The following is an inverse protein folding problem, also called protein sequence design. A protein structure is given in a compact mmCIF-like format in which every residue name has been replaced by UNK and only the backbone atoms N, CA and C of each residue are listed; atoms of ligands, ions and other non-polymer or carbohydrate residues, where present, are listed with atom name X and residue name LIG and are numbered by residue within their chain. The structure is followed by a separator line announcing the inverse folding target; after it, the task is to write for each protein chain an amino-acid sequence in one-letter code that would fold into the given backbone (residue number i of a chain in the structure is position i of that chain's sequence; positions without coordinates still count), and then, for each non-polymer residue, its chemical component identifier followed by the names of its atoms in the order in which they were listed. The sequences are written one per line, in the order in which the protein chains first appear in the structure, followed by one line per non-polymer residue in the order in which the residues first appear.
data_IF_873836901207
#
_entry.id   IF_873836901207
#
_cell.length_a   1.000
_cell.length_b   1.000
_cell.length_c   1.000
_cell.angle_alpha   90.00
_cell.angle_beta   90.00
_cell.angle_gamma   90.00
#
_symmetry.space_group_name_H-M   'P 1'
#
loop_
_entity.id
_entity.type
_entity.pdbx_description
1 polymer ?
#
# COMPACT_ATOMS: atom_id res chain seq x y z
N UNK A 1 -20.21 -13.82 24.01
CA UNK A 1 -18.80 -14.56 24.24
C UNK A 1 -17.64 -13.51 23.31
N UNK A 2 -17.16 -12.83 24.50
CA UNK A 2 -15.90 -12.08 23.96
C UNK A 2 -15.16 -12.07 23.32
N UNK A 3 -14.83 -12.40 21.55
CA UNK A 3 -14.18 -12.36 20.63
C UNK A 3 -12.17 -12.24 21.16
N UNK A 4 -11.63 -13.32 21.89
CA UNK A 4 -10.39 -12.90 22.10
C UNK A 4 -9.41 -12.55 20.99
N UNK A 5 -9.21 -11.26 20.77
CA UNK A 5 -8.33 -11.02 19.56
C UNK A 5 -6.99 -11.52 20.12
N UNK A 6 -5.96 -12.45 19.52
CA UNK A 6 -4.58 -12.09 19.61
C UNK A 6 -3.97 -10.92 19.46
N UNK A 7 -2.65 -10.63 19.86
CA UNK A 7 -1.71 -9.83 19.76
C UNK A 7 -1.57 -9.12 18.28
N UNK A 8 -1.71 -10.75 17.31
CA UNK A 8 -1.23 -10.53 16.02
C UNK A 8 -2.61 -9.87 15.05
N UNK A 9 -3.73 -9.61 16.09
CA UNK A 9 -4.87 -9.36 15.70
C UNK A 9 -4.70 -7.77 15.22
N UNK A 10 -4.42 -7.04 16.62
CA UNK A 10 -4.21 -5.95 16.86
C UNK A 10 -3.05 -5.19 16.09
N UNK A 11 -2.02 -5.79 15.48
CA UNK A 11 -0.88 -5.91 14.58
C UNK A 11 -1.46 -5.17 13.19
N UNK A 12 -2.60 -5.76 12.91
CA UNK A 12 -3.26 -5.19 11.82
C UNK A 12 -4.18 -4.02 11.55
N UNK A 13 -4.41 -3.42 12.73
CA UNK A 13 -4.92 -2.00 13.38
C UNK A 13 -3.93 -1.31 13.53
N UNK A 14 -2.24 -1.12 13.50
CA UNK A 14 -1.57 -0.19 13.28
C UNK A 14 -1.44 0.10 11.50
N UNK A 15 -0.68 1.21 11.33
CA UNK A 15 -0.86 1.68 9.82
C UNK A 15 0.82 0.61 9.61
N UNK A 16 1.17 0.45 8.02
CA UNK A 16 2.28 -0.42 8.04
C UNK A 16 3.70 1.01 8.05
N UNK A 17 4.25 0.17 8.26
CA UNK A 17 6.05 0.88 9.15
C UNK A 17 6.98 0.70 8.02
N UNK A 18 7.03 -0.07 6.81
CA UNK A 18 7.43 -0.67 5.77
C UNK A 18 7.04 -0.84 4.53
N UNK A 19 7.30 -0.59 3.49
CA UNK A 19 6.78 -0.31 1.69
C UNK A 19 6.15 -2.11 2.03
N UNK A 20 7.28 -2.86 2.01
CA UNK A 20 6.64 -4.61 2.20
C UNK A 20 5.51 -4.67 3.10
N UNK A 21 5.56 -3.97 4.03
CA UNK A 21 4.16 -4.13 4.90
C UNK A 21 2.98 -3.37 4.36
N UNK A 22 2.90 -2.09 3.72
CA UNK A 22 2.26 -1.88 3.02
C UNK A 22 1.56 -2.32 2.05
N UNK A 23 2.31 -2.78 1.14
CA UNK A 23 2.38 -3.54 -0.24
C UNK A 23 1.45 -5.41 0.23
N UNK A 24 2.00 -5.52 1.12
CA UNK A 24 1.36 -6.72 1.56
C UNK A 24 0.24 -6.76 2.42
N UNK A 25 -0.27 -5.93 2.87
CA UNK A 25 -1.64 -5.45 3.44
C UNK A 25 -2.24 -4.83 1.69
N UNK A 26 -1.73 -3.86 1.20
CA UNK A 26 -2.40 -4.08 0.00
C UNK A 26 -3.23 -5.70 -0.80
N UNK A 27 -2.12 -6.34 -1.14
CA UNK A 27 -2.40 -7.47 -1.50
C UNK A 27 -3.29 -8.11 -0.48
N UNK A 28 -3.69 -8.41 0.78
CA UNK A 28 -4.62 -8.86 1.40
C UNK A 28 -6.00 -8.20 1.13
N UNK A 29 -6.22 -6.81 0.78
CA UNK A 29 -7.50 -6.11 0.96
C UNK A 29 -8.38 -6.15 -0.66
N UNK A 30 -6.74 -5.90 -1.77
CA UNK A 30 -7.07 -5.64 -3.36
C UNK A 30 -8.25 -6.79 -3.95
N UNK A 31 -8.68 -7.11 -4.72
CA UNK A 31 -9.73 -8.25 -5.11
C UNK A 31 -8.42 -9.06 -6.05
N UNK A 32 -9.42 -9.76 -6.84
CA UNK A 32 -8.24 -10.65 -7.98
C UNK A 32 -8.18 -9.79 -9.08
N UNK A 33 -9.48 -9.29 -8.92
CA UNK A 33 -9.47 -8.49 -10.37
C UNK A 33 -8.77 -7.37 -10.50
N UNK A 34 -9.20 -6.70 -9.31
CA UNK A 34 -8.24 -5.90 -9.01
C UNK A 34 -6.45 -5.62 -9.48
N UNK A 35 -6.00 -6.54 -8.62
CA UNK A 35 -4.60 -7.05 -8.77
C UNK A 35 -4.31 -7.32 -10.00
N UNK A 36 -5.03 -8.06 -11.02
CA UNK A 36 -4.84 -8.19 -12.75
C UNK A 36 -5.15 -6.73 -13.17
N UNK A 37 -6.08 -6.06 -12.82
CA UNK A 37 -6.03 -4.62 -13.42
C UNK A 37 -4.28 -3.96 -13.14
N UNK A 38 -4.26 -3.86 -12.02
CA UNK A 38 -2.89 -2.96 -11.74
C UNK A 38 -1.68 -3.82 -12.47
N UNK A 39 -1.97 -5.26 -12.36
CA UNK A 39 -0.60 -6.09 -12.93
C UNK A 39 -0.30 -5.86 -14.67
N UNK A 40 -1.38 -5.54 -15.13
CA UNK A 40 -1.83 -5.60 -16.61
C UNK A 40 -1.66 -4.18 -16.90
N UNK A 41 -1.24 -2.61 -16.15
CA UNK A 41 -0.49 -1.71 -16.39
C UNK A 41 0.98 -1.24 -17.20
N UNK A 42 0.84 -0.34 -17.89
CA UNK A 42 2.35 0.01 -17.86
C UNK A 42 2.57 0.61 -16.97
N UNK A 43 4.27 0.49 -16.62
CA UNK A 43 5.18 1.59 -15.52
C UNK A 43 4.09 2.91 -15.74
N UNK A 44 4.21 3.56 -16.91
CA UNK A 44 4.21 4.80 -16.82
C UNK A 44 2.70 5.23 -16.76
N UNK A 45 1.66 4.46 -16.88
CA UNK A 45 0.56 4.56 -16.47
C UNK A 45 0.06 4.26 -15.08
N UNK A 46 0.68 4.16 -13.93
CA UNK A 46 0.76 3.73 -12.92
C UNK A 46 0.16 5.09 -11.95
N UNK A 47 0.75 6.43 -12.71
CA UNK A 47 0.16 7.61 -12.49
C UNK A 47 -1.09 7.94 -12.35
N UNK A 48 -2.08 7.58 -12.86
CA UNK A 48 -3.40 7.24 -13.37
C UNK A 48 -4.29 6.81 -11.80
N UNK A 49 -3.57 5.97 -10.92
CA UNK A 49 -3.94 5.50 -10.06
C UNK A 49 -3.48 6.61 -8.91
N UNK A 50 -2.64 7.83 -9.37
CA UNK A 50 -2.52 9.06 -7.99
C UNK A 50 -3.96 9.09 -7.15
N UNK A 51 -5.05 9.53 -7.95
CA UNK A 51 -6.42 10.04 -7.72
C UNK A 51 -7.10 9.03 -7.01
N UNK A 52 -7.05 8.10 -6.87
CA UNK A 52 -7.62 6.80 -6.74
C UNK A 52 -7.06 5.91 -5.86
N UNK A 53 -6.31 4.91 -5.91
CA UNK A 53 -5.50 4.00 -5.22
C UNK A 53 -4.44 4.80 -4.30
N UNK A 54 -3.89 5.88 -4.87
CA UNK A 54 -2.85 6.72 -4.26
C UNK A 54 -3.21 7.55 -2.88
N UNK A 55 -4.94 8.22 -2.75
CA UNK A 55 -5.31 9.12 -2.37
C UNK A 55 -6.25 7.80 -1.31
N UNK A 56 -6.19 6.65 -1.91
CA UNK A 56 -6.64 5.55 -0.45
C UNK A 56 -5.81 5.20 0.76
N UNK A 57 -4.62 4.92 -0.33
CA UNK A 57 -2.89 5.11 0.44
C UNK A 57 -2.34 6.01 1.54
N UNK A 58 -2.63 7.10 0.83
CA UNK A 58 -2.45 8.25 1.57
C UNK A 58 -3.33 8.47 2.89
N UNK A 59 -4.46 7.99 2.71
CA UNK A 59 -5.37 7.93 4.13
C UNK A 59 -5.30 7.14 4.77
N UNK A 60 -5.51 5.83 4.13
CA UNK A 60 -5.47 4.56 5.41
C UNK A 60 -4.05 4.65 5.75
N UNK A 61 -3.03 5.04 5.61
CA UNK A 61 -1.80 4.70 5.99
C UNK A 61 -1.52 5.85 6.87
N UNK A 62 -2.04 6.92 7.24
CA UNK A 62 -1.67 8.04 7.38
C UNK A 62 -0.46 9.04 7.22
N UNK A 63 -0.43 8.85 5.57
CA UNK A 63 0.74 9.38 5.41
C UNK A 63 1.15 10.98 5.80
N UNK A 64 0.00 11.75 5.66
CA UNK A 64 0.19 13.33 6.12
C UNK A 64 0.42 13.57 7.66
N UNK A 65 0.60 12.07 8.82
CA UNK A 65 0.90 12.39 9.88
C UNK A 65 2.53 13.11 9.77
N UNK A 66 2.44 13.78 10.63
CA UNK A 66 4.23 13.94 11.42
C UNK A 66 4.86 12.76 11.82
N UNK A 67 5.71 12.64 11.68
CA UNK A 67 6.70 11.71 11.56
C UNK A 67 6.52 10.13 11.43
N UNK A 68 5.23 9.93 10.36
CA UNK A 68 5.29 8.83 9.48
C UNK A 68 6.26 7.81 9.88
N UNK A 69 6.22 6.73 9.96
CA UNK A 69 7.36 5.49 10.01
C UNK A 69 7.10 5.33 8.27
N UNK A 70 6.26 5.33 7.26
CA UNK A 70 6.11 4.77 6.45
C UNK A 70 6.77 5.60 5.19
N UNK A 71 6.01 6.84 5.67
CA UNK A 71 6.61 7.75 4.62
C UNK A 71 7.94 8.39 4.89
N UNK A 72 8.71 7.81 6.02
CA UNK A 72 10.29 7.91 5.84
C UNK A 72 10.87 6.96 5.68
N UNK A 73 10.41 5.32 5.65
CA UNK A 73 10.95 4.24 4.54
C UNK A 73 10.56 4.28 3.33
N UNK A 74 9.80 5.23 2.85
CA UNK A 74 9.87 5.59 1.14
C UNK A 74 11.10 6.64 0.90
N UNK A 75 11.52 7.43 1.87
CA UNK A 75 12.47 8.78 1.71
C UNK A 75 12.01 9.66 1.24
N UNK A 76 10.59 9.76 1.15
CA UNK A 76 10.11 11.16 0.68
C UNK A 76 9.54 12.07 1.65
N UNK A 77 9.45 13.22 1.44
CA UNK A 77 8.96 14.18 2.55
C UNK A 77 7.48 14.36 2.05
N UNK A 78 7.10 14.03 1.01
CA UNK A 78 5.22 14.18 0.53
C UNK A 78 4.58 12.73 0.09
N UNK A 79 3.66 12.64 0.80
CA UNK A 79 2.64 12.04 0.75
C UNK A 79 2.36 11.03 -0.72
N UNK A 80 2.80 12.43 -1.65
CA UNK A 80 1.98 11.69 -2.71
C UNK A 80 2.89 11.12 -4.08
N UNK A 81 4.08 11.52 -3.47
CA UNK A 81 5.39 10.56 -4.36
C UNK A 81 5.28 9.14 -3.56
N UNK A 82 5.74 9.23 -1.55
CA UNK A 82 5.36 7.93 -1.11
C UNK A 82 4.23 7.05 -1.74
N UNK A 83 3.05 7.49 -1.91
CA UNK A 83 1.57 6.36 -2.30
C UNK A 83 1.96 6.23 -3.55
N UNK A 84 2.80 6.86 -4.80
CA UNK A 84 3.22 6.52 -6.02
C UNK A 84 4.28 5.22 -5.44
N UNK A 85 4.84 5.68 -4.76
CA UNK A 85 6.29 4.45 -4.60
C UNK A 85 5.67 3.36 -4.22
N UNK A 86 5.09 3.21 -3.04
CA UNK A 86 4.16 2.24 -3.20
C UNK A 86 3.13 1.27 -3.67
N UNK A 87 2.59 1.98 -4.98
CA UNK A 87 2.00 1.62 -5.74
C UNK A 87 3.03 0.81 -6.65
N UNK A 88 4.23 1.31 -7.42
CA UNK A 88 5.34 1.31 -8.30
C UNK A 88 5.60 -0.68 -7.51
N UNK A 89 5.61 -0.28 -6.30
CA UNK A 89 6.06 -1.43 -5.41
C UNK A 89 5.11 -2.59 -5.22
N UNK A 90 3.99 -2.23 -5.07
CA UNK A 90 2.88 -2.76 -5.28
C UNK A 90 2.74 -3.69 -7.17
N UNK A 91 3.14 -3.10 -8.12
CA UNK A 91 2.98 -3.77 -9.09
C UNK A 91 3.93 -4.33 -9.81
N UNK A 92 5.34 -4.21 -9.10
CA UNK A 92 6.66 -5.17 -9.18
C UNK A 92 6.09 -6.51 -8.33
N UNK A 93 5.47 -6.39 -7.73
CA UNK A 93 5.12 -7.56 -6.67
C UNK A 93 4.37 -8.37 -7.04
N UNK A 94 2.99 -7.85 -7.84
CA UNK A 94 2.42 -8.34 -8.74
C UNK A 94 2.63 -9.31 -9.91
N UNK A 95 3.67 -8.41 -10.51
CA UNK A 95 4.50 -8.92 -12.37
C UNK A 95 5.63 -10.04 -11.72
N UNK A 96 6.27 -10.47 -10.61
CA UNK A 96 6.76 -11.18 -10.19
C UNK A 96 6.32 -12.57 -9.95
N UNK A 97 4.80 -12.21 -8.99
CA UNK A 97 3.97 -13.62 -8.60
C UNK A 97 3.21 -13.98 -10.19
N UNK A 98 2.98 -13.48 -11.38
CA UNK A 98 2.44 -13.98 -12.03
C UNK A 98 3.35 -14.41 -13.38
N UNK A 99 4.68 -14.00 -13.35
CA UNK A 99 5.73 -14.49 -13.94
C UNK A 99 6.29 -16.08 -14.26
#
# INVERSE_FOLDING_TARGET
MYKNWSTENLAILKPPATIDEAVDRLLLILTYEDRLAIAGMQQGDLIDLHFTLGLSIRNAFGLYEPGNPLLAACGFVDPDDASHMIIVELWNRLNQMNA
#
